data_IF_149478159420
#
_entry.id   IF_149478159420
#
_cell.length_a   1.000
_cell.length_b   1.000
_cell.length_c   1.000
_cell.angle_alpha   90.00
_cell.angle_beta   90.00
_cell.angle_gamma   90.00
#
_symmetry.space_group_name_H-M   'P 1'
#
loop_
_entity.id
_entity.type
_entity.pdbx_description
1 polymer ?
#
# COMPACT_ATOMS: atom_id res chain seq x y z
N UNK A 1 -50.58 -28.12 33.54
CA UNK A 1 -49.34 -28.39 33.13
C UNK A 1 -49.21 -26.69 32.13
N UNK A 2 -48.41 -25.87 32.39
CA UNK A 2 -48.54 -24.72 31.08
C UNK A 2 -47.29 -25.61 30.06
N UNK A 3 -47.66 -25.68 29.09
CA UNK A 3 -46.51 -25.85 27.94
C UNK A 3 -45.62 -24.48 27.78
N UNK A 4 -44.50 -24.46 27.80
CA UNK A 4 -43.74 -23.13 28.36
C UNK A 4 -42.97 -23.49 26.43
N UNK A 5 -43.30 -23.81 25.53
CA UNK A 5 -42.27 -23.80 24.68
C UNK A 5 -42.95 -21.98 23.41
N UNK A 6 -41.54 -21.96 23.73
CA UNK A 6 -41.70 -20.73 22.41
C UNK A 6 -41.34 -20.76 21.18
N UNK A 7 -42.09 -21.11 20.77
CA UNK A 7 -42.17 -20.69 19.04
C UNK A 7 -41.46 -19.62 18.42
N UNK A 8 -40.15 -20.22 17.83
CA UNK A 8 -39.38 -18.98 17.30
C UNK A 8 -39.57 -18.70 15.83
N UNK A 9 -40.05 -17.98 15.52
CA UNK A 9 -40.31 -17.63 14.09
C UNK A 9 -38.83 -17.42 13.53
N UNK A 10 -38.55 -17.41 12.20
CA UNK A 10 -37.26 -17.03 11.53
C UNK A 10 -37.44 -15.37 11.58
N UNK A 11 -38.14 -14.60 11.73
CA UNK A 11 -38.12 -13.41 11.84
C UNK A 11 -37.97 -13.01 13.04
N UNK A 12 -37.95 -13.29 14.18
CA UNK A 12 -37.01 -13.56 15.59
C UNK A 12 -35.40 -13.02 15.21
N UNK A 13 -35.07 -14.19 14.48
CA UNK A 13 -33.50 -14.36 14.00
C UNK A 13 -32.97 -12.82 13.28
N UNK A 14 -33.98 -12.52 12.49
CA UNK A 14 -33.61 -10.99 11.87
C UNK A 14 -32.67 -10.40 12.63
N UNK A 15 -33.13 -9.71 13.52
CA UNK A 15 -32.75 -8.83 14.64
C UNK A 15 -31.33 -8.74 14.76
N UNK A 16 -30.98 -10.15 15.76
CA UNK A 16 -29.67 -10.67 15.82
C UNK A 16 -28.51 -10.65 14.52
N UNK A 17 -29.26 -11.28 13.03
CA UNK A 17 -28.36 -11.09 12.56
C UNK A 17 -27.79 -9.40 11.76
N UNK A 18 -28.75 -8.96 11.43
CA UNK A 18 -29.00 -7.72 11.26
C UNK A 18 -28.19 -6.67 12.04
N UNK A 19 -27.94 -6.23 13.67
CA UNK A 19 -27.27 -6.09 14.54
C UNK A 19 -25.98 -6.31 13.93
N UNK A 20 -25.56 -7.82 13.91
CA UNK A 20 -24.38 -8.29 13.37
C UNK A 20 -24.06 -7.76 12.52
N UNK A 21 -24.53 -7.80 10.86
CA UNK A 21 -24.00 -6.96 9.89
C UNK A 21 -23.47 -5.55 10.04
N UNK A 22 -25.05 -4.95 10.92
CA UNK A 22 -24.30 -3.52 11.08
C UNK A 22 -23.00 -3.41 11.64
N UNK A 23 -23.13 -3.91 12.77
CA UNK A 23 -21.19 -4.22 13.75
C UNK A 23 -20.54 -4.32 12.50
N UNK A 24 -20.58 -5.50 11.72
CA UNK A 24 -19.48 -5.66 10.75
C UNK A 24 -19.34 -4.61 9.72
N UNK A 25 -20.13 -3.97 9.45
CA UNK A 25 -20.04 -2.86 8.47
C UNK A 25 -19.23 -1.83 8.81
N UNK A 26 -19.90 -1.27 10.45
CA UNK A 26 -19.53 -0.44 10.70
C UNK A 26 -17.56 -0.36 11.48
N UNK A 27 -17.15 -2.23 11.58
CA UNK A 27 -15.55 -2.00 11.95
C UNK A 27 -15.36 -1.94 10.47
N UNK A 28 -15.64 -2.32 9.51
CA UNK A 28 -15.05 -2.58 8.33
C UNK A 28 -14.99 -1.18 7.60
N UNK A 29 -15.69 -0.28 7.95
CA UNK A 29 -15.71 1.05 7.21
C UNK A 29 -14.74 1.79 8.72
N UNK A 30 -14.97 1.64 9.60
CA UNK A 30 -13.86 2.08 10.85
C UNK A 30 -12.74 2.04 10.28
N UNK A 31 -12.24 0.30 10.92
CA UNK A 31 -10.55 0.07 10.09
C UNK A 31 -10.41 0.69 8.72
N UNK A 32 -11.26 0.38 7.56
CA UNK A 32 -10.70 1.13 6.27
C UNK A 32 -10.90 2.99 6.32
N UNK A 33 -10.85 3.82 7.35
CA UNK A 33 -10.73 4.98 7.38
C UNK A 33 -9.64 4.57 7.94
N UNK A 34 -9.49 4.46 9.25
CA UNK A 34 -8.45 4.27 10.42
C UNK A 34 -7.28 3.85 9.41
N UNK A 35 -7.06 2.97 8.91
CA UNK A 35 -6.01 2.48 8.19
C UNK A 35 -5.81 3.53 6.60
N UNK A 36 -6.78 4.16 5.93
CA UNK A 36 -6.20 4.99 4.90
C UNK A 36 -6.27 6.09 5.49
N UNK A 37 -6.24 6.68 6.38
CA UNK A 37 -6.97 8.37 6.97
C UNK A 37 -5.80 8.70 8.31
N UNK A 38 -6.28 8.09 9.53
CA UNK A 38 -5.62 7.96 10.62
C UNK A 38 -4.11 7.78 10.71
N UNK A 39 -4.00 6.64 10.30
CA UNK A 39 -2.22 5.37 9.78
C UNK A 39 -1.59 6.09 9.04
N UNK A 40 -1.88 6.99 8.21
CA UNK A 40 -0.56 7.69 6.84
C UNK A 40 -0.33 8.69 7.56
N UNK A 41 1.16 8.31 8.22
CA UNK A 41 1.75 9.82 8.56
C UNK A 41 2.21 10.64 6.91
N UNK A 42 2.24 11.87 7.25
CA UNK A 42 3.07 12.48 5.94
C UNK A 42 3.89 11.97 5.45
N UNK A 43 5.00 11.35 5.93
CA UNK A 43 5.92 10.93 5.35
C UNK A 43 6.07 9.25 4.73
N UNK A 44 5.27 8.18 5.43
CA UNK A 44 4.70 8.04 4.79
C UNK A 44 4.63 7.45 2.81
N UNK A 45 4.66 5.85 2.31
CA UNK A 45 4.63 6.15 1.13
C UNK A 45 3.06 6.25 0.60
N UNK A 46 2.93 6.67 -0.74
CA UNK A 46 1.69 6.50 -1.05
C UNK A 46 0.94 5.22 -1.14
N UNK A 47 -0.16 5.08 -0.41
CA UNK A 47 -1.19 4.19 -0.20
C UNK A 47 -1.37 3.25 -1.58
N UNK A 48 -2.05 2.48 -1.86
CA UNK A 48 -3.13 1.51 -2.62
C UNK A 48 -4.02 2.09 -3.26
N UNK A 49 -4.60 3.19 -2.03
CA UNK A 49 -5.78 3.61 -2.35
C UNK A 49 -6.11 4.78 -3.19
N UNK A 50 -4.52 5.81 -2.57
CA UNK A 50 -3.91 7.02 -2.38
C UNK A 50 -3.66 6.94 -4.62
N UNK A 51 -2.86 5.59 -4.37
CA UNK A 51 -2.64 5.78 -6.10
C UNK A 51 -3.81 5.26 -6.55
N UNK A 52 -5.01 4.49 -6.76
CA UNK A 52 -6.09 4.13 -7.12
C UNK A 52 -7.16 5.53 -7.14
N UNK A 53 -7.21 6.16 -6.06
CA UNK A 53 -7.93 7.33 -5.96
C UNK A 53 -6.96 8.45 -7.23
N UNK A 54 -5.75 8.35 -7.73
CA UNK A 54 -5.47 9.19 -8.54
C UNK A 54 -5.36 9.22 -9.66
N UNK A 55 -5.85 7.85 -10.05
CA UNK A 55 -6.18 7.72 -11.59
C UNK A 55 -7.98 7.96 -11.75
N UNK A 56 -8.34 7.96 -10.59
CA UNK A 56 -10.01 8.56 -10.57
C UNK A 56 -10.38 9.77 -10.30
N UNK A 57 -9.09 10.65 -9.92
CA UNK A 57 -9.46 11.94 -9.96
C UNK A 57 -10.16 11.82 -8.33
N UNK A 58 -9.79 10.92 -7.48
CA UNK A 58 -10.65 10.99 -6.17
C UNK A 58 -9.34 11.33 -5.09
N UNK A 59 -9.53 12.21 -4.29
CA UNK A 59 -8.41 12.13 -3.09
C UNK A 59 -9.03 11.17 -1.59
N UNK A 60 -8.31 9.98 -2.03
CA UNK A 60 -8.86 9.32 -1.40
C UNK A 60 -7.68 8.71 0.34
N UNK A 61 -6.78 9.81 0.11
CA UNK A 61 -6.00 9.75 1.51
C UNK A 61 -5.67 11.75 1.60
N UNK A 62 -4.50 11.45 2.68
CA UNK A 62 -4.19 13.00 3.40
C UNK A 62 -3.34 13.57 2.09
N UNK A 63 -2.20 12.95 1.35
CA UNK A 63 -2.15 13.29 0.33
C UNK A 63 -2.49 14.13 -0.76
N UNK A 64 -1.99 14.90 -1.76
CA UNK A 64 -3.08 15.65 -2.29
C UNK A 64 -2.38 15.17 -3.73
N UNK A 65 -3.52 15.16 -5.03
CA UNK A 65 -3.37 14.44 -6.20
C UNK A 65 -2.02 14.89 -7.12
N UNK A 66 -1.47 16.26 -6.36
CA UNK A 66 -0.78 17.11 -7.36
C UNK A 66 0.93 16.26 -7.15
N UNK A 67 0.77 16.05 -5.25
CA UNK A 67 1.73 15.40 -4.70
C UNK A 67 2.07 13.86 -5.37
N UNK A 68 1.23 13.06 -5.51
CA UNK A 68 0.90 11.65 -6.04
C UNK A 68 1.56 11.82 -7.30
N UNK A 69 0.98 12.83 -8.08
CA UNK A 69 1.71 12.83 -9.82
C UNK A 69 2.86 13.22 -9.56
N UNK A 70 3.56 14.40 -8.87
CA UNK A 70 5.44 14.64 -8.87
C UNK A 70 5.81 13.21 -8.84
N UNK A 71 5.21 12.32 -7.28
CA UNK A 71 6.19 11.38 -6.68
C UNK A 71 6.00 10.13 -7.77
N UNK A 72 5.00 10.12 -8.50
CA UNK A 72 4.58 8.89 -9.69
C UNK A 72 5.93 9.63 -11.12
N UNK A 73 6.18 11.13 -11.02
CA UNK A 73 6.90 11.06 -12.12
C UNK A 73 8.54 10.93 -11.75
N UNK A 74 8.93 11.29 -10.59
CA UNK A 74 10.25 10.89 -10.34
C UNK A 74 10.75 9.50 -9.99
N UNK A 75 9.72 8.52 -9.58
CA UNK A 75 9.58 7.47 -9.74
C UNK A 75 9.78 7.01 -11.13
N UNK A 76 9.38 7.38 -11.96
CA UNK A 76 9.61 6.65 -13.65
C UNK A 76 10.62 7.57 -14.00
N UNK A 77 11.44 8.19 -13.82
CA UNK A 77 12.55 9.24 -14.11
C UNK A 77 14.12 7.94 -13.33
N UNK A 78 13.96 7.71 -12.18
CA UNK A 78 14.53 6.88 -11.79
C UNK A 78 15.13 5.58 -12.20
N UNK A 79 13.72 4.93 -12.41
CA UNK A 79 13.81 4.06 -13.05
C UNK A 79 14.21 3.57 -14.24
N UNK A 80 13.84 4.66 -15.17
CA UNK A 80 14.90 5.02 -16.40
C UNK A 80 15.89 5.04 -16.52
N UNK A 81 16.32 5.38 -15.38
CA UNK A 81 18.23 5.82 -15.40
C UNK A 81 18.67 4.74 -15.12
N UNK A 82 17.86 3.73 -13.94
CA UNK A 82 18.64 2.60 -13.72
C UNK A 82 18.38 1.27 -14.68
N UNK A 83 17.48 1.43 -15.38
CA UNK A 83 17.23 0.71 -17.06
C UNK A 83 18.68 1.06 -18.17
N UNK A 84 18.65 2.68 -18.04
CA UNK A 84 20.10 2.77 -18.63
C UNK A 84 21.11 2.51 -18.32
N UNK A 85 21.11 2.55 -17.25
CA UNK A 85 22.66 1.66 -16.24
C UNK A 85 23.19 0.71 -16.60
N UNK A 86 21.99 -0.06 -16.31
CA UNK A 86 21.54 -1.76 -16.09
C UNK A 86 22.33 -2.29 -17.79
N UNK A 87 21.51 -1.79 -18.47
CA UNK A 87 21.83 -2.38 -19.94
C UNK A 87 23.09 -1.79 -20.70
N UNK A 88 23.70 -0.12 -20.13
CA UNK A 88 25.56 -0.01 -20.45
C UNK A 88 26.36 -0.76 -19.79
N UNK A 89 25.60 -1.75 -18.51
CA UNK A 89 26.68 -2.34 -17.96
C UNK A 89 26.97 -4.08 -18.65
N UNK A 90 25.69 -4.34 -18.91
CA UNK A 90 25.09 -5.27 -19.70
C UNK A 90 26.07 -5.72 -21.43
N UNK A 91 25.76 -3.86 -21.83
CA UNK A 91 26.77 -4.09 -23.17
C UNK A 91 28.82 -3.87 -22.89
N UNK A 92 28.30 -3.64 -21.91
CA UNK A 92 29.96 -3.09 -21.59
C UNK A 92 30.32 -4.71 -21.04
N UNK A 93 30.11 -5.45 -20.46
CA UNK A 93 30.27 -7.17 -20.08
C UNK A 93 30.53 -7.90 -21.42
N UNK A 94 29.32 -7.91 -22.39
CA UNK A 94 29.45 -8.67 -23.63
C UNK A 94 30.50 -8.03 -24.68
N UNK A 95 31.49 -7.30 -24.12
CA UNK A 95 32.88 -7.46 -24.96
C UNK A 95 34.18 -7.72 -24.54
N UNK A 96 33.79 -8.47 -22.90
CA UNK A 96 34.69 -8.91 -22.66
C UNK A 96 34.40 -10.42 -22.15
N UNK A 97 34.54 -11.26 -23.00
CA UNK A 97 34.25 -12.68 -22.76
C UNK A 97 35.87 -12.99 -22.47
N UNK A 98 36.75 -12.88 -21.73
CA UNK A 98 38.15 -13.10 -21.13
C UNK A 98 38.42 -12.11 -20.20
N UNK A 99 38.76 -12.92 -18.68
CA UNK A 99 38.88 -12.06 -18.10
C UNK A 99 37.85 -11.74 -16.77
N UNK A 100 37.28 -12.20 -15.51
CA UNK A 100 36.31 -11.59 -14.80
C UNK A 100 36.93 -10.84 -14.30
N UNK A 101 36.59 -10.00 -13.72
CA UNK A 101 37.20 -8.86 -12.52
C UNK A 101 36.46 -9.24 -11.30
N UNK A 102 36.99 -9.32 -9.98
CA UNK A 102 36.48 -9.39 -8.83
C UNK A 102 35.11 -8.46 -8.50
N UNK A 103 34.08 -9.09 -8.21
CA UNK A 103 32.85 -7.92 -7.38
C UNK A 103 33.44 -7.08 -6.60
N UNK A 104 33.37 -6.00 -6.64
CA UNK A 104 33.75 -4.82 -5.20
C UNK A 104 32.15 -4.23 -4.90
N UNK A 105 31.84 -4.84 -3.82
CA UNK A 105 30.70 -4.47 -3.36
C UNK A 105 30.70 -3.13 -2.82
N UNK A 106 29.58 -2.52 -3.34
CA UNK A 106 29.65 -0.85 -3.03
C UNK A 106 29.45 -0.72 -1.38
N UNK A 107 29.93 -0.17 -0.51
CA UNK A 107 30.41 -0.20 1.43
C UNK A 107 28.76 0.75 1.43
N UNK A 108 27.95 0.23 1.96
CA UNK A 108 26.69 0.67 2.61
C UNK A 108 27.24 1.97 3.79
N UNK A 109 26.99 3.17 3.68
CA UNK A 109 27.34 3.87 4.92
C UNK A 109 26.40 3.97 5.58
N UNK A 110 25.67 3.31 6.85
CA UNK A 110 24.95 3.36 7.66
C UNK A 110 25.77 4.78 8.09
N UNK A 111 24.57 5.49 8.34
CA UNK A 111 25.15 6.75 9.27
C UNK A 111 24.42 6.50 10.56
N UNK A 112 25.11 6.10 11.55
CA UNK A 112 25.06 5.78 13.34
C UNK A 112 24.25 7.47 13.23
N UNK A 113 22.62 7.33 13.31
CA UNK A 113 22.09 8.08 14.15
C UNK A 113 22.51 8.03 15.60
N UNK A 114 23.20 8.29 16.03
CA UNK A 114 23.29 8.47 17.62
C UNK A 114 23.36 10.13 18.12
N UNK A 115 21.94 10.42 18.65
CA UNK A 115 21.95 11.53 19.42
C UNK A 115 20.17 11.38 20.40
#
# INVERSE_FOLDING_TARGET
>A
MVNLKQEFELYDYLGPVAVALAFAIIVLFLSFFLLNYCLISKEDEVTVFERFGSRHNVRLGPHSLDSIRRRKQRQAEIEAEQQQQSSKLISSNKGTSGNAPIIQIPQVKIDDASS
#
